data_IF_135300728352
#
_entry.id   IF_135300728352
#
_cell.length_a   1.000
_cell.length_b   1.000
_cell.length_c   1.000
_cell.angle_alpha   90.00
_cell.angle_beta   90.00
_cell.angle_gamma   90.00
#
_symmetry.space_group_name_H-M   'P 1'
#
loop_
_entity.id
_entity.type
_entity.pdbx_description
1 polymer ?
#
# COMPACT_ATOMS: atom_id res chain seq x y z
N UNK A 1 -3.11 15.10 43.68
CA UNK A 1 -2.01 15.84 42.77
C UNK A 1 -2.21 14.22 41.44
N UNK A 2 -2.70 14.22 40.25
CA UNK A 2 -2.68 12.94 39.14
C UNK A 2 -1.27 13.18 38.70
N UNK A 3 -0.75 11.59 38.95
CA UNK A 3 0.61 11.32 38.18
C UNK A 3 -0.02 11.27 36.30
N UNK A 4 0.58 11.94 35.94
CA UNK A 4 0.74 12.39 34.59
C UNK A 4 2.16 11.20 34.33
N UNK A 5 2.04 10.09 34.33
CA UNK A 5 2.54 8.95 33.18
C UNK A 5 2.64 9.67 32.31
N UNK A 6 3.90 10.22 31.66
CA UNK A 6 4.19 10.52 30.45
C UNK A 6 4.95 9.65 29.75
N UNK A 7 4.17 8.63 28.95
CA UNK A 7 5.20 7.31 28.35
C UNK A 7 5.79 8.30 26.99
N UNK A 8 6.64 9.02 27.32
CA UNK A 8 8.02 8.69 26.41
C UNK A 8 8.00 7.93 25.69
N UNK A 9 7.21 7.39 25.01
CA UNK A 9 7.58 6.63 23.66
C UNK A 9 8.99 7.06 22.78
N UNK A 10 9.81 6.70 22.95
CA UNK A 10 11.18 7.19 22.52
C UNK A 10 11.01 6.82 20.94
N UNK A 11 11.23 8.25 20.09
CA UNK A 11 11.06 8.26 18.79
C UNK A 11 11.62 6.32 18.51
N UNK A 12 12.56 5.84 18.11
CA UNK A 12 12.79 4.56 18.07
C UNK A 12 11.71 3.54 17.97
N UNK A 13 10.45 3.58 19.06
CA UNK A 13 9.39 2.86 19.19
C UNK A 13 8.67 2.60 18.56
N UNK A 14 8.70 3.93 17.69
CA UNK A 14 7.54 4.13 16.57
C UNK A 14 7.90 3.94 15.38
N UNK A 15 9.65 3.99 15.61
CA UNK A 15 10.20 3.83 14.04
C UNK A 15 10.42 2.04 14.08
N UNK A 16 10.35 1.25 15.25
CA UNK A 16 10.51 -0.08 15.24
C UNK A 16 8.87 -0.86 15.33
N UNK A 17 8.12 -0.01 15.19
CA UNK A 17 6.66 -0.30 15.30
C UNK A 17 6.25 -0.37 13.34
N UNK A 18 6.66 0.87 12.49
CA UNK A 18 6.59 0.22 11.32
C UNK A 18 7.81 -0.40 11.36
N UNK A 19 7.42 -1.80 11.18
CA UNK A 19 8.13 -2.97 10.87
C UNK A 19 8.08 -2.20 8.99
N UNK A 20 9.80 -2.52 8.55
CA UNK A 20 9.71 -2.09 6.88
C UNK A 20 8.38 -3.01 6.42
N UNK A 21 7.69 -2.88 5.47
CA UNK A 21 7.16 -4.77 4.95
C UNK A 21 8.39 -4.55 4.19
N UNK A 22 9.12 -6.19 4.42
CA UNK A 22 10.31 -6.29 3.62
C UNK A 22 9.92 -6.02 1.82
N UNK A 23 11.01 -5.37 1.09
CA UNK A 23 10.65 -4.83 -0.23
C UNK A 23 10.36 -6.43 -0.61
N UNK A 24 10.73 -7.56 -0.45
CA UNK A 24 10.57 -8.28 -0.84
C UNK A 24 8.78 -9.00 -0.64
N UNK A 25 8.14 -8.64 0.71
CA UNK A 25 6.91 -8.89 0.29
C UNK A 25 5.73 -7.78 -0.47
N UNK A 26 6.10 -6.49 -0.55
CA UNK A 26 5.60 -6.05 -1.53
C UNK A 26 5.65 -6.19 -2.96
N UNK A 27 6.98 -6.69 -3.31
CA UNK A 27 6.99 -7.32 -5.07
C UNK A 27 6.59 -8.63 -4.59
N UNK A 28 5.99 -9.31 -3.90
CA UNK A 28 5.94 -10.38 -3.77
C UNK A 28 3.91 -10.37 -3.84
N UNK A 29 3.37 -9.65 -3.10
CA UNK A 29 2.01 -8.98 -3.06
C UNK A 29 1.71 -7.96 -4.87
N UNK A 30 2.06 -7.94 -5.52
CA UNK A 30 2.39 -7.07 -6.74
C UNK A 30 2.37 -8.18 -7.64
N UNK A 31 3.21 -9.85 -7.18
CA UNK A 31 2.94 -10.39 -8.54
C UNK A 31 1.91 -11.70 -8.25
N UNK A 32 1.66 -11.36 -7.16
CA UNK A 32 0.29 -12.39 -6.56
C UNK A 32 -0.63 -11.55 -7.60
N UNK A 33 -0.86 -10.55 -7.40
CA UNK A 33 -1.97 -10.04 -7.65
C UNK A 33 -2.02 -10.01 -9.21
N UNK A 34 -1.19 -9.76 -9.63
CA UNK A 34 -0.84 -9.78 -11.31
C UNK A 34 -0.54 -10.80 -12.32
N UNK A 35 -0.70 -12.19 -10.45
CA UNK A 35 -1.33 -12.95 -11.36
C UNK A 35 -2.58 -13.74 -11.96
N UNK A 36 -3.44 -13.36 -10.45
CA UNK A 36 -4.63 -13.55 -10.41
C UNK A 36 -5.40 -12.17 -11.71
N UNK A 37 -4.66 -11.32 -12.14
CA UNK A 37 -5.42 -10.30 -12.78
C UNK A 37 -4.94 -9.56 -13.23
N UNK A 38 -3.96 -10.07 -14.41
CA UNK A 38 -2.73 -9.82 -15.65
C UNK A 38 -3.56 -8.42 -15.97
N UNK A 39 -4.61 -7.79 -15.94
CA UNK A 39 -4.32 -6.06 -16.22
C UNK A 39 -4.20 -5.41 -15.01
N UNK A 40 -3.89 -5.47 -13.86
CA UNK A 40 -3.28 -4.89 -12.87
C UNK A 40 -2.20 -4.05 -13.19
N UNK A 41 -1.52 -4.75 -14.49
CA UNK A 41 -0.30 -4.02 -14.73
C UNK A 41 -0.15 -3.16 -15.47
N UNK A 42 -1.18 -3.35 -16.52
CA UNK A 42 -2.29 -2.00 -17.32
C UNK A 42 -2.61 -0.93 -16.18
N UNK A 43 -3.31 -0.98 -15.37
CA UNK A 43 -3.83 -0.23 -13.82
C UNK A 43 -2.22 0.74 -13.53
N UNK A 44 -1.42 -0.66 -13.09
CA UNK A 44 -0.37 0.33 -12.25
C UNK A 44 0.56 0.97 -13.22
N UNK A 45 1.01 0.97 -15.01
CA UNK A 45 1.19 1.90 -16.01
C UNK A 45 0.06 3.07 -15.89
N UNK A 46 -1.32 3.03 -15.75
CA UNK A 46 -2.23 4.01 -15.85
C UNK A 46 -1.78 5.52 -14.49
N UNK A 47 -1.65 4.38 -13.10
CA UNK A 47 -1.00 5.40 -11.78
C UNK A 47 0.22 6.07 -11.85
N UNK A 48 1.37 4.95 -12.62
CA UNK A 48 2.41 5.95 -12.83
C UNK A 48 2.66 7.03 -14.04
N UNK A 49 2.11 7.01 -14.95
CA UNK A 49 1.87 7.95 -15.82
C UNK A 49 1.11 9.32 -15.49
N UNK A 50 0.41 8.80 -14.55
CA UNK A 50 -0.66 9.91 -13.84
C UNK A 50 0.10 10.71 -12.84
N UNK A 51 0.88 10.34 -12.51
CA UNK A 51 1.87 10.49 -11.44
C UNK A 51 3.21 11.08 -10.99
N UNK A 52 3.38 11.15 -12.80
CA UNK A 52 4.85 11.24 -12.71
C UNK A 52 5.79 12.97 -12.43
N UNK A 53 6.31 13.12 -11.30
CA UNK A 53 6.88 14.27 -10.93
C UNK A 53 5.70 14.56 -10.03
N UNK A 54 4.78 14.10 -9.59
CA UNK A 54 3.77 14.43 -8.25
C UNK A 54 3.62 13.63 -7.33
N UNK A 55 2.95 13.71 -6.01
CA UNK A 55 2.94 12.69 -4.94
C UNK A 55 2.39 10.95 -5.31
N UNK A 56 2.87 10.39 -4.99
CA UNK A 56 2.44 8.99 -4.74
C UNK A 56 1.18 9.29 -3.47
N UNK A 57 -0.04 8.96 -4.00
CA UNK A 57 -1.39 8.78 -2.87
C UNK A 57 -1.23 6.86 -3.29
N UNK A 58 -1.61 6.08 -1.78
CA UNK A 58 -1.95 4.68 -1.61
C UNK A 58 -3.33 4.77 -2.09
N UNK A 59 -4.38 5.36 -1.68
CA UNK A 59 -5.68 5.40 -1.88
C UNK A 59 -6.05 5.62 -3.68
N UNK A 60 -5.20 6.20 -4.05
CA UNK A 60 -5.04 6.67 -5.54
C UNK A 60 -5.04 4.84 -5.93
N UNK A 61 -4.05 5.17 -5.58
CA UNK A 61 -2.95 3.42 -6.67
C UNK A 61 -3.84 2.37 -6.32
N UNK A 62 -4.44 1.99 -4.58
CA UNK A 62 -5.14 1.43 -4.47
C UNK A 62 -6.59 1.20 -5.34
N UNK A 63 -7.12 2.33 -5.86
CA UNK A 63 -8.47 2.72 -6.70
C UNK A 63 -8.21 2.01 -8.42
N UNK A 64 -6.79 2.73 -8.56
CA UNK A 64 -6.65 2.92 -10.34
C UNK A 64 -6.37 1.40 -10.21
N UNK A 65 -5.47 0.95 -9.59
CA UNK A 65 -4.93 -0.72 -9.73
C UNK A 65 -6.59 -1.53 -9.94
N UNK A 66 -7.07 -1.70 -8.35
CA UNK A 66 -8.03 -2.61 -8.72
C UNK A 66 -9.37 -2.26 -9.61
N UNK A 67 -9.66 -0.91 -10.16
CA UNK A 67 -10.69 -0.85 -11.22
C UNK A 67 -9.93 -1.20 -12.62
N UNK A 68 -8.74 -1.73 -12.37
CA UNK A 68 -8.49 -2.88 -14.29
C UNK A 68 -8.59 -4.24 -13.70
N UNK A 69 -9.00 -4.73 -12.28
CA UNK A 69 -9.53 -5.99 -12.58
C UNK A 69 -11.07 -6.53 -12.92
N UNK A 70 -11.21 -7.60 -13.06
CA UNK A 70 -12.50 -7.89 -13.59
C UNK A 70 -13.08 -7.74 -12.06
N UNK A 71 -12.78 -8.17 -11.30
CA UNK A 71 -12.81 -8.60 -10.09
C UNK A 71 -12.69 -7.64 -8.78
N UNK A 72 -12.98 -5.88 -8.57
CA UNK A 72 -12.37 -4.93 -8.23
C UNK A 72 -12.73 -5.26 -7.26
N UNK A 73 -13.94 -4.62 -6.28
CA UNK A 73 -13.81 -5.46 -5.03
C UNK A 73 -12.71 -6.28 -4.24
N UNK A 74 -12.54 -7.35 -4.85
CA UNK A 74 -11.56 -8.49 -4.34
C UNK A 74 -10.35 -8.18 -4.58
N UNK A 75 -10.30 -7.56 -5.71
CA UNK A 75 -8.58 -6.55 -5.56
C UNK A 75 -8.65 -5.70 -4.56
N UNK A 76 -9.27 -4.58 -4.69
CA UNK A 76 -9.37 -3.86 -3.56
C UNK A 76 -8.93 -4.06 -2.04
N UNK A 77 -9.96 -5.08 -1.67
CA UNK A 77 -9.79 -5.74 -0.48
C UNK A 77 -8.33 -6.53 -0.35
N UNK A 78 -7.85 -7.01 -1.42
CA UNK A 78 -6.22 -7.77 -1.03
C UNK A 78 -5.47 -6.60 -0.70
N UNK A 79 -5.78 -5.58 -1.24
CA UNK A 79 -4.47 -4.27 -1.40
C UNK A 79 -4.48 -3.56 -0.16
N UNK A 80 -5.82 -3.31 0.41
CA UNK A 80 -6.22 -2.59 1.59
C UNK A 80 -5.48 -3.61 3.31
N UNK A 81 -5.99 -5.05 2.73
CA UNK A 81 -4.89 -5.84 3.93
C UNK A 81 -3.65 -5.91 4.10
#
# INVERSE_FOLDING_TARGET
LRDITMHLTSTNQYLASKNPIPSLKAAQLLRLLIRLCPSANMGLQKYLNAHVGGFADIDDYIRTVSASCNEAASAKSFLED
#
